data_IF_342687680486
#
_entry.id   IF_342687680486
#
_cell.length_a   1.000
_cell.length_b   1.000
_cell.length_c   1.000
_cell.angle_alpha   90.00
_cell.angle_beta   90.00
_cell.angle_gamma   90.00
#
_symmetry.space_group_name_H-M   'P 1'
#
loop_
_entity.id
_entity.type
_entity.pdbx_description
1 polymer ?
#
# COMPACT_ATOMS: atom_id res chain seq x y z
N UNK A 1 -24.19 -13.65 -25.40
CA UNK A 1 -22.97 -13.74 -25.25
C UNK A 1 -21.67 -12.55 -25.38
N UNK A 2 -21.62 -11.40 -24.77
CA UNK A 2 -21.39 -10.59 -24.60
C UNK A 2 -21.33 -9.51 -23.28
N UNK A 3 -20.43 -10.40 -22.41
CA UNK A 3 -19.99 -9.38 -21.25
C UNK A 3 -18.79 -8.97 -20.61
N UNK A 4 -17.88 -9.25 -21.15
CA UNK A 4 -16.90 -8.29 -21.26
C UNK A 4 -16.98 -6.73 -21.32
N UNK A 5 -15.85 -5.89 -20.03
CA UNK A 5 -15.89 -4.72 -19.81
C UNK A 5 -16.06 -4.02 -20.76
N UNK A 6 -16.94 -3.23 -21.16
CA UNK A 6 -16.84 -2.59 -22.59
C UNK A 6 -15.75 -1.45 -22.31
N UNK A 7 -14.78 -1.26 -23.37
CA UNK A 7 -13.63 -0.68 -23.82
C UNK A 7 -13.77 0.95 -23.20
N UNK A 8 -15.05 1.57 -23.09
CA UNK A 8 -15.03 2.93 -22.21
C UNK A 8 -14.91 2.70 -20.78
N UNK A 9 -15.47 1.67 -19.70
CA UNK A 9 -14.74 1.45 -18.20
C UNK A 9 -13.25 1.81 -18.39
N UNK A 10 -12.45 0.47 -19.37
CA UNK A 10 -11.34 0.30 -19.35
C UNK A 10 -10.73 1.35 -19.00
N UNK A 11 -11.05 2.21 -20.61
CA UNK A 11 -9.75 3.21 -20.36
C UNK A 11 -10.19 4.72 -19.44
N UNK A 12 -11.78 4.61 -18.67
CA UNK A 12 -12.18 5.21 -17.52
C UNK A 12 -11.45 5.30 -16.23
N UNK A 13 -11.20 3.66 -15.69
CA UNK A 13 -10.42 3.22 -15.02
C UNK A 13 -8.59 3.30 -15.33
N UNK A 14 -8.23 3.21 -16.46
CA UNK A 14 -6.86 3.94 -16.79
C UNK A 14 -7.02 4.98 -16.45
N UNK A 15 -7.49 6.54 -16.93
CA UNK A 15 -7.53 7.70 -16.49
C UNK A 15 -7.61 8.18 -14.67
N UNK A 16 -8.47 7.26 -14.36
CA UNK A 16 -8.75 7.20 -12.58
C UNK A 16 -7.30 6.74 -12.37
N UNK A 17 -6.72 5.37 -12.37
CA UNK A 17 -5.31 5.34 -12.09
C UNK A 17 -4.30 6.12 -11.98
N UNK A 18 -4.24 6.98 -13.11
CA UNK A 18 -3.08 7.88 -13.50
C UNK A 18 -3.20 9.04 -12.49
N UNK A 19 -4.13 9.55 -12.30
CA UNK A 19 -4.71 10.41 -11.42
C UNK A 19 -4.70 10.12 -9.70
N UNK A 20 -4.49 8.73 -9.27
CA UNK A 20 -4.37 8.50 -8.07
C UNK A 20 -3.03 7.72 -7.99
N UNK A 21 -2.14 7.25 -8.74
CA UNK A 21 -1.23 6.80 -9.30
C UNK A 21 0.33 8.16 -7.98
N UNK A 22 -0.02 9.38 -8.03
CA UNK A 22 0.87 10.54 -7.40
C UNK A 22 0.63 9.80 -5.66
N UNK A 23 -0.52 9.93 -5.72
CA UNK A 23 -1.22 9.38 -4.24
C UNK A 23 -0.86 8.41 -3.76
N UNK A 24 -0.95 7.41 -4.12
CA UNK A 24 -0.64 5.81 -3.88
C UNK A 24 1.21 6.03 -3.97
N UNK A 25 2.03 6.82 -4.97
CA UNK A 25 2.96 6.55 -4.65
C UNK A 25 4.04 7.29 -2.86
N UNK A 26 3.25 8.94 -2.97
CA UNK A 26 3.42 9.13 -1.46
C UNK A 26 2.72 8.64 -0.11
N UNK A 27 2.03 7.52 -0.29
CA UNK A 27 1.31 6.36 0.76
C UNK A 27 2.37 5.41 0.82
N UNK A 28 3.11 5.01 -0.56
CA UNK A 28 3.99 3.94 -0.46
C UNK A 28 5.46 4.45 0.11
N UNK A 29 5.50 5.88 0.01
CA UNK A 29 7.34 6.63 0.30
C UNK A 29 6.77 6.90 1.60
N UNK A 30 5.20 6.92 2.66
CA UNK A 30 5.30 6.97 3.88
C UNK A 30 5.43 5.72 4.92
N UNK A 31 5.15 4.25 4.09
CA UNK A 31 5.17 3.33 3.80
C UNK A 31 7.22 2.63 4.18
N UNK A 32 7.57 3.53 3.15
CA UNK A 32 9.35 2.86 3.27
C UNK A 32 10.00 3.75 4.45
N UNK A 33 9.53 5.03 4.75
CA UNK A 33 9.88 5.55 5.73
C UNK A 33 9.90 5.14 7.05
N UNK A 34 8.34 4.75 7.39
CA UNK A 34 7.82 4.25 8.58
C UNK A 34 9.25 2.42 8.92
N UNK A 35 8.81 1.61 7.46
CA UNK A 35 9.81 0.96 7.96
C UNK A 35 11.36 0.80 7.80
N UNK A 36 12.14 2.16 7.28
CA UNK A 36 13.53 2.49 7.81
C UNK A 36 13.51 3.13 8.85
N UNK A 37 12.35 3.77 9.32
CA UNK A 37 12.34 4.37 11.09
C UNK A 37 12.02 3.13 11.92
N UNK A 38 11.35 1.87 11.62
CA UNK A 38 11.44 0.67 12.32
C UNK A 38 12.58 -0.45 12.48
N UNK A 39 13.36 -0.38 11.47
CA UNK A 39 14.74 -0.86 11.38
C UNK A 39 15.39 -0.09 12.47
N UNK A 40 15.75 1.23 12.11
CA UNK A 40 16.28 1.56 12.82
C UNK A 40 16.45 2.02 14.59
N UNK A 41 14.57 1.43 14.53
CA UNK A 41 14.48 1.19 15.92
C UNK A 41 14.15 2.80 16.46
N UNK A 42 13.64 3.95 15.50
CA UNK A 42 13.27 5.23 15.66
C UNK A 42 12.29 5.76 15.10
N UNK A 43 11.20 4.26 15.48
CA UNK A 43 9.96 4.79 14.74
C UNK A 43 9.25 5.16 16.01
N UNK A 44 8.47 6.42 15.59
CA UNK A 44 7.82 6.96 16.76
C UNK A 44 6.14 6.43 16.17
N UNK A 45 5.45 6.87 17.22
CA UNK A 45 3.82 6.76 17.02
C UNK A 45 3.05 7.38 16.34
N UNK A 46 3.66 8.95 15.67
CA UNK A 46 2.96 9.66 14.57
C UNK A 46 3.83 9.07 13.26
N UNK A 47 5.04 8.13 13.25
CA UNK A 47 5.15 7.45 12.29
C UNK A 47 4.19 6.28 11.86
N UNK A 48 3.98 5.75 13.31
CA UNK A 48 3.35 4.26 13.12
C UNK A 48 2.05 4.38 12.47
N UNK A 49 1.13 5.41 13.34
CA UNK A 49 -0.51 5.83 12.86
C UNK A 49 -0.61 6.15 11.45
N UNK A 50 0.70 7.11 10.68
CA UNK A 50 0.45 7.45 9.54
C UNK A 50 0.91 6.29 8.62
N UNK A 51 1.52 5.33 8.68
CA UNK A 51 2.00 3.95 8.11
C UNK A 51 0.85 3.40 8.04
N UNK A 52 -0.23 3.10 9.28
CA UNK A 52 -1.37 2.48 8.94
C UNK A 52 -2.35 3.20 8.40
N UNK A 53 -2.89 4.31 8.15
CA UNK A 53 -3.52 4.99 8.00
C UNK A 53 -3.22 5.04 6.17
N UNK A 54 -2.01 5.11 5.62
CA UNK A 54 -1.57 5.13 4.26
C UNK A 54 -1.87 3.33 3.93
N UNK A 55 -1.29 2.36 4.60
CA UNK A 55 -2.09 0.81 4.12
C UNK A 55 -3.09 0.76 3.64
N UNK A 56 -4.08 1.80 5.12
CA UNK A 56 -5.51 1.36 4.82
C UNK A 56 -5.98 1.52 3.27
N UNK A 57 -5.58 3.28 3.07
CA UNK A 57 -5.86 3.87 1.64
C UNK A 57 -5.33 3.34 0.47
N UNK A 58 -4.17 2.65 0.22
CA UNK A 58 -3.39 1.47 -0.47
C UNK A 58 -4.42 0.83 -0.62
N UNK A 59 -4.97 0.07 0.29
CA UNK A 59 -5.81 -1.20 -0.15
C UNK A 59 -7.47 -0.71 -0.22
N UNK A 60 -7.81 0.45 0.18
CA UNK A 60 -8.95 0.98 -0.25
C UNK A 60 -8.80 1.01 -2.30
N UNK A 61 -7.75 1.60 -2.13
CA UNK A 61 -7.86 2.19 -3.53
C UNK A 61 -7.08 1.21 -5.01
N UNK A 62 -6.32 0.42 -4.41
CA UNK A 62 -5.95 -1.09 -5.00
C UNK A 62 -7.48 -2.14 -5.25
N UNK A 63 -7.91 -2.14 -4.57
CA UNK A 63 -9.04 -2.60 -4.14
C UNK A 63 -10.15 -2.33 -5.60
N UNK A 64 -10.21 -0.91 -5.48
CA UNK A 64 -11.15 -0.39 -6.46
C UNK A 64 -10.24 -0.87 -7.99
N UNK A 65 -9.03 -1.16 -8.21
CA UNK A 65 -8.71 -1.42 -9.33
C UNK A 65 -8.42 -3.33 -9.55
N UNK A 66 -9.33 -3.62 -8.87
CA UNK A 66 -9.17 -5.13 -8.44
C UNK A 66 -7.85 -5.96 -8.73
N UNK A 67 -6.48 -5.11 -7.84
CA UNK A 67 -5.76 -5.36 -7.34
C UNK A 67 -5.19 -6.25 -6.07
N UNK A 68 -5.95 -7.46 -5.80
CA UNK A 68 -5.90 -8.35 -5.09
C UNK A 68 -4.65 -8.72 -4.27
N UNK A 69 -3.92 -8.89 -4.78
CA UNK A 69 -2.44 -8.93 -4.33
C UNK A 69 -1.87 -7.70 -3.45
N UNK A 70 -2.12 -6.34 -4.37
CA UNK A 70 -1.62 -5.54 -3.77
C UNK A 70 -2.66 -5.18 -2.45
N UNK A 71 -3.95 -5.39 -2.97
CA UNK A 71 -4.90 -5.30 -1.46
C UNK A 71 -4.45 -6.07 0.14
N UNK A 72 -4.23 -6.86 -0.37
CA UNK A 72 -3.95 -7.96 1.20
C UNK A 72 -2.67 -7.75 1.57
N UNK A 73 -1.85 -7.19 0.55
CA UNK A 73 -0.11 -6.67 1.14
C UNK A 73 -0.62 -5.08 2.19
N UNK A 74 -1.61 -4.43 1.26
CA UNK A 74 -1.54 -3.33 2.20
C UNK A 74 -2.37 -3.88 3.37
N UNK A 75 -2.88 -4.44 3.37
CA UNK A 75 -3.96 -4.73 4.94
C UNK A 75 -3.76 -5.58 5.73
N UNK A 76 -2.20 -6.06 5.56
CA UNK A 76 -0.94 -6.80 6.13
C UNK A 76 -0.30 -5.92 7.46
N UNK A 77 0.20 -5.38 6.16
CA UNK A 77 1.05 -3.47 6.76
C UNK A 77 -0.22 -2.71 7.49
N UNK A 78 -1.01 -3.00 7.31
CA UNK A 78 -2.13 -2.10 7.93
C UNK A 78 -1.86 -2.72 9.21
N UNK A 79 -2.52 -3.94 9.03
CA UNK A 79 -2.71 -4.80 11.13
C UNK A 79 -1.51 -4.41 11.76
N UNK A 80 -0.31 -4.92 11.34
CA UNK A 80 1.13 -4.28 11.77
C UNK A 80 1.15 -3.13 12.45
N UNK A 81 0.48 -2.14 11.73
CA UNK A 81 1.20 -0.91 12.07
C UNK A 81 0.03 -0.57 13.21
N UNK A 82 -1.11 -0.68 12.97
CA UNK A 82 -2.45 -0.50 13.79
C UNK A 82 -2.60 -1.68 15.10
N UNK A 83 -1.51 -2.88 15.06
CA UNK A 83 -1.64 -3.34 16.45
C UNK A 83 -1.13 -3.36 17.63
N UNK A 84 -1.76 -3.51 18.68
CA UNK A 84 -1.22 -2.66 20.30
C UNK A 84 -0.10 -3.33 20.22
N UNK A 85 0.23 -4.48 19.69
CA UNK A 85 1.80 -5.32 20.40
C UNK A 85 2.90 -4.73 19.72
N UNK A 86 3.95 -4.66 20.55
CA UNK A 86 5.23 -3.91 19.97
C UNK A 86 5.76 -4.60 18.56
N UNK A 87 6.41 -3.86 18.06
CA UNK A 87 7.02 -4.22 16.48
C UNK A 87 7.92 -4.75 16.74
N UNK A 88 8.17 -6.05 16.58
CA UNK A 88 9.80 -7.09 16.67
C UNK A 88 10.49 -6.87 15.40
N UNK A 89 11.49 -7.50 15.15
CA UNK A 89 12.59 -7.36 14.46
C UNK A 89 11.90 -8.00 13.26
N UNK A 90 11.20 -9.45 13.58
CA UNK A 90 10.30 -10.08 12.46
C UNK A 90 9.70 -8.62 11.43
N UNK A 91 8.94 -8.33 12.47
CA UNK A 91 7.80 -7.42 11.94
C UNK A 91 8.89 -6.80 11.16
N UNK A 92 9.53 -5.70 11.40
CA UNK A 92 10.16 -5.20 10.73
C UNK A 92 10.65 -5.87 9.34
N UNK A 93 11.14 -6.95 9.19
CA UNK A 93 11.49 -7.27 8.14
C UNK A 93 10.17 -7.76 7.18
N UNK A 94 9.14 -7.96 7.79
CA UNK A 94 8.20 -8.56 6.94
C UNK A 94 7.24 -7.16 6.32
N UNK A 95 7.06 -5.97 6.96
CA UNK A 95 7.09 -4.55 6.62
C UNK A 95 7.79 -4.17 5.61
N UNK A 96 9.08 -4.21 5.78
CA UNK A 96 9.72 -3.63 4.66
C UNK A 96 9.64 -4.57 3.66
N UNK A 97 9.58 -5.97 3.31
CA UNK A 97 9.08 -6.97 2.22
C UNK A 97 7.58 -6.15 1.66
N UNK A 98 6.28 -6.26 2.39
CA UNK A 98 5.55 -5.72 1.84
C UNK A 98 5.32 -3.97 1.32
N UNK A 99 6.39 -3.55 1.80
CA UNK A 99 6.58 -2.09 1.26
C UNK A 99 7.31 -1.75 0.27
N UNK A 100 7.88 -3.01 0.01
CA UNK A 100 8.44 -3.12 -1.73
C UNK A 100 7.90 -3.68 -3.03
N UNK A 101 7.19 -4.93 -1.94
CA UNK A 101 6.35 -5.30 -3.22
C UNK A 101 5.21 -4.38 -3.90
N UNK A 102 4.75 -3.74 -2.92
CA UNK A 102 3.65 -2.73 -3.06
C UNK A 102 4.50 -1.47 -3.76
N UNK A 103 5.49 -1.34 -3.87
CA UNK A 103 6.73 -0.51 -4.74
C UNK A 103 6.44 -0.79 -5.82
N UNK A 104 6.81 -1.89 -6.05
CA UNK A 104 7.00 -3.04 -7.32
C UNK A 104 5.89 -2.96 -8.28
N UNK A 105 4.38 -3.38 -7.52
CA UNK A 105 3.03 -3.34 -8.09
C UNK A 105 2.78 -2.24 -8.47
N UNK A 106 2.85 -1.02 -8.17
CA UNK A 106 2.81 0.47 -8.31
C UNK A 106 3.60 0.74 -9.60
N UNK A 107 4.48 0.30 -9.60
CA UNK A 107 5.89 0.61 -10.17
C UNK A 107 5.30 -0.24 -12.21
N UNK A 108 4.77 -1.35 -11.74
CA UNK A 108 4.25 -2.01 -12.67
C UNK A 108 3.26 -1.66 -13.93
N UNK A 109 2.04 -1.58 -12.76
CA UNK A 109 0.65 -0.99 -13.12
C UNK A 109 0.86 0.07 -13.71
N UNK A 110 1.79 0.91 -14.77
CA UNK A 110 1.93 2.07 -14.95
C UNK A 110 0.81 2.16 -15.98
#
# INVERSE_FOLDING_TARGET
MGTGPQPQIAEALKLLWLKFLPQMQERVAVLEGASSALQAGALSDGQRSAAGAAAHKLAGVLGTFGLTEGTSLAREAEQMFTADDLLDSAAAVRIAAITNQLADLIRTHR
#
